data_IF_918373558621
#
_entry.id   IF_918373558621
#
_cell.length_a   1.000
_cell.length_b   1.000
_cell.length_c   1.000
_cell.angle_alpha   90.00
_cell.angle_beta   90.00
_cell.angle_gamma   90.00
#
_symmetry.space_group_name_H-M   'P 1'
#
loop_
_entity.id
_entity.type
_entity.pdbx_description
1 polymer ?
#
# COMPACT_ATOMS: atom_id res chain seq x y z
N UNK A 1 -6.59 -17.70 -18.39
CA UNK A 1 -7.56 -17.30 -16.82
C UNK A 1 -6.55 -16.78 -16.11
N UNK A 2 -6.50 -15.33 -16.39
CA UNK A 2 -5.78 -14.59 -15.41
C UNK A 2 -5.89 -15.17 -14.15
N UNK A 3 -5.38 -15.70 -13.31
CA UNK A 3 -4.93 -15.81 -11.78
C UNK A 3 -5.97 -14.91 -10.82
N UNK A 4 -6.87 -14.82 -10.27
CA UNK A 4 -7.88 -13.90 -9.80
C UNK A 4 -6.79 -13.83 -8.01
N UNK A 5 -5.69 -14.54 -8.13
CA UNK A 5 -4.73 -14.27 -6.56
C UNK A 5 -4.14 -13.21 -7.07
N UNK A 6 -3.44 -13.10 -8.17
CA UNK A 6 -2.80 -12.09 -8.53
C UNK A 6 -2.93 -10.83 -7.70
N UNK A 7 -1.60 -9.97 -6.44
CA UNK A 7 -1.53 -8.68 -6.51
C UNK A 7 -0.77 -7.94 -7.01
N UNK A 8 -1.16 -7.32 -8.32
CA UNK A 8 0.09 -6.73 -8.83
C UNK A 8 -0.28 -5.25 -8.59
N UNK A 9 0.59 -4.69 -8.20
CA UNK A 9 0.45 -2.85 -8.03
C UNK A 9 1.24 -1.93 -9.08
N UNK A 10 1.02 -1.15 -9.25
CA UNK A 10 2.44 -0.25 -9.98
C UNK A 10 2.42 0.60 -9.28
N UNK A 11 3.58 1.16 -8.87
CA UNK A 11 3.93 1.98 -8.31
C UNK A 11 3.92 3.78 -9.00
N UNK A 12 4.26 4.88 -8.51
CA UNK A 12 4.04 6.23 -9.00
C UNK A 12 5.63 6.30 -10.42
N UNK A 13 6.28 5.14 -10.33
CA UNK A 13 7.71 5.57 -11.10
C UNK A 13 7.31 4.37 -11.74
N UNK A 14 6.10 4.03 -12.28
CA UNK A 14 5.64 2.92 -13.07
C UNK A 14 6.32 1.43 -13.02
N UNK A 15 6.57 1.60 -11.88
CA UNK A 15 7.38 -0.12 -12.04
C UNK A 15 5.94 -0.86 -11.02
N UNK A 16 5.87 -1.88 -12.29
CA UNK A 16 5.43 -3.18 -11.30
C UNK A 16 5.88 -4.12 -10.32
N UNK A 17 4.87 -4.11 -9.25
CA UNK A 17 5.32 -5.00 -8.05
C UNK A 17 4.61 -6.20 -7.64
N UNK A 18 4.75 -7.35 -7.90
CA UNK A 18 4.10 -8.22 -7.49
C UNK A 18 3.86 -8.63 -5.55
N UNK A 19 2.55 -8.51 -5.18
CA UNK A 19 2.65 -8.44 -3.83
C UNK A 19 1.28 -9.23 -3.33
N UNK A 20 1.44 -10.45 -4.27
CA UNK A 20 0.57 -11.94 -4.40
C UNK A 20 1.27 -12.94 -3.42
N UNK A 21 2.28 -12.94 -2.66
CA UNK A 21 2.91 -13.14 -1.65
C UNK A 21 3.66 -12.66 -0.69
N UNK A 22 3.23 -11.12 -1.11
CA UNK A 22 3.75 -9.94 0.08
C UNK A 22 3.54 -10.11 0.99
N UNK A 23 4.22 -10.16 2.66
CA UNK A 23 3.93 -9.57 3.74
C UNK A 23 3.31 -8.36 3.90
N UNK A 24 1.80 -8.10 4.35
CA UNK A 24 1.35 -7.15 5.27
C UNK A 24 2.18 -6.72 6.00
N UNK A 25 3.21 -5.81 6.79
CA UNK A 25 4.21 -5.10 7.97
C UNK A 25 2.53 -4.07 8.64
N UNK A 26 2.10 -3.31 8.22
CA UNK A 26 1.24 -2.57 9.17
C UNK A 26 0.46 -1.81 8.06
N UNK A 27 -0.91 -1.51 8.31
CA UNK A 27 -1.81 -1.13 7.63
C UNK A 27 -3.41 -0.72 8.46
N UNK A 28 -3.72 0.66 7.87
CA UNK A 28 -4.99 1.20 8.71
C UNK A 28 -5.88 0.99 7.46
N UNK A 29 -6.87 -0.20 7.31
CA UNK A 29 -7.91 -0.49 6.53
C UNK A 29 -9.46 -0.51 7.39
N UNK A 30 -9.56 0.06 8.54
CA UNK A 30 -10.11 0.45 9.11
C UNK A 30 -12.09 0.40 8.28
N UNK A 31 -11.82 1.60 7.62
CA UNK A 31 -12.85 1.94 6.87
C UNK A 31 -12.67 1.97 5.49
N UNK A 32 -13.12 1.94 4.34
CA UNK A 32 -13.58 1.27 3.08
C UNK A 32 -12.62 2.74 2.11
N UNK A 33 -12.52 3.57 2.80
CA UNK A 33 -12.38 4.95 2.12
C UNK A 33 -12.06 6.11 3.19
N UNK A 34 -10.62 6.90 2.08
CA UNK A 34 -10.56 7.95 2.67
C UNK A 34 -8.81 7.94 2.97
N UNK A 35 -8.39 9.56 3.26
CA UNK A 35 -7.18 9.98 3.60
C UNK A 35 -6.33 9.21 4.39
N UNK A 36 -6.74 8.53 5.64
CA UNK A 36 -6.50 8.13 6.56
C UNK A 36 -6.17 6.61 5.99
N UNK A 37 -6.40 5.91 4.86
CA UNK A 37 -6.39 4.66 4.47
C UNK A 37 -4.72 4.31 4.17
N UNK A 38 -3.86 3.88 4.81
CA UNK A 38 -2.27 3.03 4.10
C UNK A 38 -1.95 1.64 4.87
N UNK A 39 -1.36 0.97 3.55
CA UNK A 39 -0.64 -0.19 4.19
C UNK A 39 0.64 0.26 3.33
N UNK A 40 1.19 -1.03 4.50
CA UNK A 40 2.90 -1.01 4.00
C UNK A 40 3.15 -3.09 3.85
N UNK A 41 4.05 -3.20 2.55
CA UNK A 41 4.15 -4.03 2.56
C UNK A 41 5.28 -4.73 2.17
N UNK A 42 5.84 -5.82 2.82
CA UNK A 42 7.43 -6.40 1.67
C UNK A 42 7.03 -7.66 0.73
N UNK A 43 7.33 -7.08 -0.59
CA UNK A 43 7.24 -7.82 -1.62
C UNK A 43 8.08 -8.89 -1.45
N UNK A 44 8.04 -10.25 -2.34
CA UNK A 44 8.74 -10.82 -2.23
C UNK A 44 10.28 -10.84 -2.54
N UNK A 45 10.30 -10.39 -3.55
CA UNK A 45 11.99 -9.28 -3.96
C UNK A 45 12.83 -9.18 -2.74
N UNK A 46 12.11 -8.72 -1.88
CA UNK A 46 12.52 -7.78 -0.75
C UNK A 46 12.44 -6.32 -0.35
N UNK A 47 11.38 -5.62 -1.82
CA UNK A 47 11.27 -4.26 -1.72
C UNK A 47 10.06 -3.91 -1.11
N UNK A 48 10.10 -3.07 0.16
CA UNK A 48 8.88 -2.84 0.81
C UNK A 48 8.37 -1.11 -0.15
N UNK A 49 7.12 -1.63 -0.02
CA UNK A 49 6.06 -0.89 -0.43
C UNK A 49 4.90 -0.72 0.02
N UNK A 50 4.82 0.75 0.06
CA UNK A 50 3.72 1.83 0.71
C UNK A 50 2.41 2.18 -0.50
N UNK A 51 1.40 1.82 0.05
CA UNK A 51 0.19 2.00 -0.32
C UNK A 51 -0.12 3.08 0.17
N UNK A 52 -1.15 4.08 -0.27
CA UNK A 52 -1.45 4.96 0.61
C UNK A 52 -3.13 5.23 -0.72
N UNK A 53 -4.09 5.96 0.22
CA UNK A 53 -5.12 6.67 -0.30
C UNK A 53 -4.89 8.24 -0.15
N UNK A 54 -5.37 8.64 -1.58
CA UNK A 54 -5.00 10.46 -1.81
C UNK A 54 -6.19 11.06 -1.86
N UNK A 55 -7.24 10.59 -1.29
CA UNK A 55 -8.89 10.89 -0.56
C UNK A 55 -9.60 10.53 -1.20
N UNK A 56 -9.56 9.53 -2.22
CA UNK A 56 -10.35 8.96 -2.83
C UNK A 56 -11.26 8.20 -2.61
N UNK A 57 -12.79 8.37 -2.87
CA UNK A 57 -14.12 7.53 -1.90
C UNK A 57 -14.51 6.25 -3.27
N UNK A 58 -13.36 5.75 -3.82
CA UNK A 58 -13.95 4.48 -4.88
C UNK A 58 -13.16 3.72 -4.76
N UNK A 59 -11.37 4.04 -4.21
CA UNK A 59 -10.48 2.75 -3.70
C UNK A 59 -10.22 3.01 -2.26
N UNK A 60 -9.96 1.32 -2.07
CA UNK A 60 -8.85 1.86 -0.50
C UNK A 60 -7.55 2.38 -0.77
N UNK A 61 -7.00 2.05 -1.09
CA UNK A 61 -5.84 2.61 -1.43
C UNK A 61 -5.65 2.84 -3.30
N UNK A 62 -5.16 3.73 -3.68
CA UNK A 62 -4.47 3.75 -5.06
C UNK A 62 -3.36 4.64 -5.05
N UNK A 63 -2.34 4.50 -4.49
CA UNK A 63 -1.17 5.34 -4.71
C UNK A 63 -0.26 4.29 -4.12
N UNK A 64 0.78 3.42 -4.67
CA UNK A 64 2.08 2.81 -4.51
C UNK A 64 3.15 3.63 -4.49
N UNK A 65 4.20 3.45 -3.73
CA UNK A 65 5.49 3.85 -3.82
C UNK A 65 6.17 2.58 -3.18
N UNK A 66 8.08 2.88 -3.36
CA UNK A 66 8.39 1.99 -2.95
C UNK A 66 9.48 2.85 -2.38
N UNK A 67 9.59 2.68 -0.95
CA UNK A 67 10.32 2.88 0.77
C UNK A 67 11.62 2.21 0.48
N UNK A 68 12.71 3.04 1.15
CA UNK A 68 13.40 2.00 2.14
C UNK A 68 12.82 1.18 3.38
N UNK A 69 13.51 0.27 3.64
CA UNK A 69 13.13 -0.72 4.59
C UNK A 69 13.20 0.26 6.09
N UNK A 70 14.01 1.37 6.14
CA UNK A 70 13.84 2.24 7.45
C UNK A 70 12.11 2.72 7.47
N UNK A 71 12.11 3.36 6.37
CA UNK A 71 11.51 4.49 5.89
C UNK A 71 9.83 3.77 6.68
N UNK A 72 9.46 2.15 5.94
CA UNK A 72 8.83 1.09 5.99
C UNK A 72 8.57 1.16 7.55
N UNK A 73 9.65 0.95 8.42
CA UNK A 73 9.29 0.19 9.87
C UNK A 73 8.96 1.40 10.82
N UNK A 74 9.52 2.81 10.32
CA UNK A 74 9.03 3.49 10.62
C UNK A 74 7.73 4.64 10.74
N UNK A 75 7.61 4.18 9.53
CA UNK A 75 6.18 5.15 9.09
C UNK A 75 5.56 5.16 10.54
N UNK A 76 5.15 6.80 9.86
CA UNK A 76 3.63 7.33 10.81
C UNK A 76 3.00 8.05 9.49
N UNK A 77 1.63 7.18 9.78
CA UNK A 77 0.89 8.23 8.85
C UNK A 77 -0.03 9.59 9.15
N UNK A 78 0.59 10.48 8.24
CA UNK A 78 0.20 11.76 8.45
C UNK A 78 -1.44 12.27 8.81
N UNK A 79 -1.96 11.39 8.05
CA UNK A 79 -3.80 11.65 8.41
C UNK A 79 -4.46 10.46 9.43
N UNK A 80 -4.86 11.20 10.36
CA UNK A 80 -5.71 10.80 11.38
C UNK A 80 -7.33 10.96 11.47
N UNK A 81 -7.60 9.69 11.31
CA UNK A 81 -9.20 9.78 11.24
C UNK A 81 -9.77 11.41 11.52
N UNK A 82 -10.28 12.28 11.33
CA UNK A 82 -11.14 13.41 11.52
C UNK A 82 -12.65 12.89 11.54
N UNK A 83 -13.44 12.93 12.96
CA UNK A 83 -14.65 12.48 13.28
C UNK A 83 -15.49 13.09 12.83
#
# INVERSE_FOLDING_TARGET
>A
MADKNLFIVTTQDNQQVDLTKGKELRSNNLYPFGRHNYAIYLAPDGQYIKGTNTGVATHMLNTYEIIPAEAALAYKHPFVRED
#
